data_IF_809960893279
#
_entry.id   IF_809960893279
#
_cell.length_a   1.000
_cell.length_b   1.000
_cell.length_c   1.000
_cell.angle_alpha   90.00
_cell.angle_beta   90.00
_cell.angle_gamma   90.00
#
_symmetry.space_group_name_H-M   'P 1'
#
loop_
_entity.id
_entity.type
_entity.pdbx_description
1 polymer ?
#
# COMPACT_ATOMS: atom_id res chain seq x y z
N UNK A 1 16.69 23.59 -3.23
CA UNK A 1 14.65 23.27 -3.55
C UNK A 1 14.57 22.17 -4.06
N UNK A 2 14.86 20.93 -2.66
CA UNK A 2 14.50 19.10 -3.05
C UNK A 2 13.07 19.46 -3.61
N UNK A 3 13.15 18.40 -4.57
CA UNK A 3 11.68 18.07 -5.12
C UNK A 3 10.97 17.01 -4.38
N UNK A 4 9.90 18.12 -3.83
CA UNK A 4 9.29 17.25 -2.59
C UNK A 4 7.94 16.41 -3.33
N UNK A 5 8.17 15.17 -3.11
CA UNK A 5 6.90 13.75 -3.71
C UNK A 5 6.61 13.59 -2.46
N UNK A 6 5.51 14.13 -3.16
CA UNK A 6 4.01 13.96 -2.11
C UNK A 6 3.53 12.71 -2.49
N UNK A 7 3.22 11.44 -1.83
CA UNK A 7 3.12 10.63 -1.66
C UNK A 7 1.08 10.30 -1.49
N UNK A 8 0.55 9.30 -2.60
CA UNK A 8 -0.99 9.37 -2.38
C UNK A 8 -1.23 8.59 -1.10
N UNK A 9 -2.16 9.12 -0.33
CA UNK A 9 -2.75 8.52 0.77
C UNK A 9 -4.41 7.82 0.46
N UNK A 10 -4.50 6.74 0.25
CA UNK A 10 -6.37 6.30 -0.14
C UNK A 10 -6.63 6.33 1.45
N UNK A 11 -7.98 6.32 1.60
CA UNK A 11 -9.08 6.16 2.31
C UNK A 11 -9.40 7.23 2.97
N UNK A 12 -9.13 6.98 4.35
CA UNK A 12 -9.14 7.81 5.54
C UNK A 12 -9.07 7.22 6.94
N UNK A 13 -9.07 8.67 7.92
CA UNK A 13 -8.93 8.44 9.38
C UNK A 13 -10.03 8.83 9.97
N UNK A 14 -10.59 8.29 11.07
CA UNK A 14 -11.57 8.44 12.45
C UNK A 14 -11.86 9.85 12.14
N UNK A 15 -10.84 11.28 12.00
CA UNK A 15 -11.22 12.49 11.92
C UNK A 15 -11.53 12.85 10.66
N UNK A 16 -11.92 12.39 9.87
CA UNK A 16 -12.46 12.57 8.38
C UNK A 16 -13.70 12.36 8.12
N UNK A 17 -14.88 12.28 8.74
CA UNK A 17 -16.44 12.31 8.67
C UNK A 17 -16.43 12.03 7.12
N UNK A 18 -17.33 13.27 6.25
CA UNK A 18 -17.66 12.81 4.88
C UNK A 18 -16.42 12.54 4.07
N UNK A 19 -15.19 13.06 4.61
CA UNK A 19 -14.31 13.28 3.69
C UNK A 19 -13.65 11.84 3.19
N UNK A 20 -13.89 10.78 3.69
CA UNK A 20 -13.77 9.09 4.03
C UNK A 20 -14.58 8.29 2.42
N UNK A 21 -14.03 7.08 2.26
CA UNK A 21 -14.56 6.56 1.48
C UNK A 21 -13.65 6.11 0.40
N UNK A 22 -13.87 4.97 -0.58
CA UNK A 22 -12.89 4.12 -1.35
C UNK A 22 -12.05 5.16 -2.14
N UNK A 23 -12.88 6.33 -2.87
CA UNK A 23 -12.36 7.38 -3.59
C UNK A 23 -11.36 8.19 -3.15
N UNK A 24 -11.33 8.17 -1.69
CA UNK A 24 -10.88 9.56 -0.56
C UNK A 24 -8.85 9.21 -1.24
N UNK A 25 -8.97 10.31 -2.09
CA UNK A 25 -7.33 10.75 -2.07
C UNK A 25 -7.04 11.70 -1.43
N UNK A 26 -5.34 11.50 -0.70
CA UNK A 26 -4.57 12.84 0.17
C UNK A 26 -3.08 12.90 -0.74
N UNK A 27 -3.15 13.97 -1.25
CA UNK A 27 -1.62 14.70 -1.76
C UNK A 27 -0.96 15.25 -1.51
N UNK A 28 -1.35 15.67 0.16
CA UNK A 28 -0.67 17.15 0.80
C UNK A 28 0.22 16.50 1.52
N UNK A 29 0.84 15.07 1.99
CA UNK A 29 1.89 14.91 2.82
C UNK A 29 3.23 14.55 2.22
N UNK A 30 4.25 15.18 2.56
CA UNK A 30 5.57 14.75 1.73
C UNK A 30 5.96 13.18 2.18
N UNK A 31 6.57 12.78 1.80
CA UNK A 31 7.46 10.99 2.27
C UNK A 31 7.40 10.95 3.34
N UNK A 32 8.37 12.08 4.12
CA UNK A 32 8.69 12.08 5.33
C UNK A 32 7.79 12.34 6.49
N UNK A 33 6.90 12.78 6.17
CA UNK A 33 5.63 12.96 7.07
C UNK A 33 5.20 11.33 7.62
N UNK A 34 5.65 11.46 9.00
CA UNK A 34 5.02 10.59 9.92
C UNK A 34 3.67 10.95 10.90
N UNK A 35 2.82 10.60 10.34
CA UNK A 35 1.62 11.03 11.70
C UNK A 35 0.77 9.61 12.54
N UNK A 36 0.19 9.62 13.33
CA UNK A 36 -0.73 8.21 14.09
C UNK A 36 -1.23 7.89 13.47
N UNK A 37 -2.18 8.84 12.52
CA UNK A 37 -3.51 8.28 11.25
C UNK A 37 -2.98 8.23 10.07
N UNK A 38 -2.18 7.84 9.95
CA UNK A 38 -1.32 7.09 8.18
C UNK A 38 -0.54 6.13 8.60
N UNK A 39 -1.46 4.79 7.61
CA UNK A 39 -0.67 3.78 7.72
C UNK A 39 -0.88 2.89 6.34
N UNK A 40 -0.88 2.19 6.21
CA UNK A 40 -0.76 0.56 5.20
C UNK A 40 -1.88 -0.74 5.62
N UNK A 41 -2.41 -0.90 4.13
CA UNK A 41 -2.63 -2.36 4.30
C UNK A 41 -2.02 -3.38 3.30
N UNK A 42 -1.67 -4.21 3.74
CA UNK A 42 -1.00 -5.39 2.68
C UNK A 42 -1.87 -5.99 1.90
N UNK A 43 -1.82 -6.17 0.76
CA UNK A 43 -2.30 -7.15 -0.31
C UNK A 43 -1.35 -7.81 -0.60
N UNK A 44 -1.98 -9.69 -0.85
CA UNK A 44 -1.21 -10.25 -1.44
C UNK A 44 -1.81 -10.66 -3.25
N UNK A 45 -1.16 -10.65 -3.85
CA UNK A 45 -1.33 -11.08 -5.61
C UNK A 45 -2.13 -11.86 -5.46
N UNK A 46 -3.19 -11.57 -6.30
CA UNK A 46 -4.04 -12.65 -6.80
C UNK A 46 -3.22 -14.43 -7.08
N UNK A 47 -4.02 -15.50 -7.00
CA UNK A 47 -3.26 -16.71 -7.07
C UNK A 47 -2.34 -17.13 -8.74
N UNK A 48 -2.58 -16.20 -9.65
CA UNK A 48 -2.04 -16.30 -10.55
C UNK A 48 -0.43 -16.12 -10.08
N UNK A 49 -0.40 -15.12 -9.96
CA UNK A 49 0.88 -14.56 -9.44
C UNK A 49 1.69 -14.91 -8.15
N UNK A 50 0.64 -15.48 -6.79
CA UNK A 50 1.24 -16.05 -5.75
C UNK A 50 1.64 -17.47 -5.97
N UNK A 51 0.95 -17.95 -7.02
CA UNK A 51 1.62 -19.38 -7.58
C UNK A 51 3.14 -19.14 -8.06
N UNK A 52 3.57 -18.30 -8.78
CA UNK A 52 4.66 -18.14 -9.53
C UNK A 52 6.05 -18.14 -8.79
N UNK A 53 5.28 -17.07 -7.32
CA UNK A 53 5.73 -16.81 -6.57
C UNK A 53 6.97 -18.37 -5.56
N UNK A 54 5.85 -19.55 -6.05
CA UNK A 54 5.88 -20.65 -5.26
C UNK A 54 7.61 -21.20 -5.97
N UNK A 55 8.65 -21.73 -5.21
CA UNK A 55 9.57 -22.32 -5.65
C UNK A 55 9.33 -23.60 -6.91
N UNK A 56 9.15 -23.65 -7.93
CA UNK A 56 9.33 -24.71 -8.54
C UNK A 56 10.50 -25.84 -8.19
N UNK A 57 10.20 -27.08 -7.97
CA UNK A 57 10.80 -28.24 -7.52
C UNK A 57 11.84 -28.42 -7.44
N UNK A 58 12.56 -29.12 -5.91
CA UNK A 58 13.61 -29.88 -5.79
C UNK A 58 13.07 -31.38 -5.56
N UNK A 59 12.40 -32.21 -7.06
CA UNK A 59 12.25 -33.25 -6.94
C UNK A 59 13.40 -33.81 -7.64
N UNK A 60 14.39 -34.87 -6.71
CA UNK A 60 16.09 -35.75 -7.13
C UNK A 60 14.92 -36.71 -7.46
N UNK A 61 15.28 -36.68 -9.31
CA UNK A 61 15.25 -38.33 -9.68
C UNK A 61 15.89 -39.02 -9.13
N UNK A 62 15.92 -40.26 -8.75
CA UNK A 62 16.65 -41.49 -7.97
C UNK A 62 17.14 -41.85 -9.12
#
# INVERSE_FOLDING_TARGET
MTKLRWLPIRGSAFNNTSNSGPSALNLNNPRSNSNDNIGFRSALPLCQEALRLRPQGQYKQG
#
